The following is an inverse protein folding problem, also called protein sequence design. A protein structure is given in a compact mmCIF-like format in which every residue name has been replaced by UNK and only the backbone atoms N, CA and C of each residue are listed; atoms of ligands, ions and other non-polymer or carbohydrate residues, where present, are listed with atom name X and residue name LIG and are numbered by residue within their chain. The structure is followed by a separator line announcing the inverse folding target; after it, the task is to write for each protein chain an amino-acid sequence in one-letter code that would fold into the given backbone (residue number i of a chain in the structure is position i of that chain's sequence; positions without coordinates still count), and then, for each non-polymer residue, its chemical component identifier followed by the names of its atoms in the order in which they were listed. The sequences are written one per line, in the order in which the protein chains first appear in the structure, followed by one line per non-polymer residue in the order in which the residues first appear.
data_IF_097498682441
#
_entry.id   IF_097498682441
#
_cell.length_a   1.000
_cell.length_b   1.000
_cell.length_c   1.000
_cell.angle_alpha   90.00
_cell.angle_beta   90.00
_cell.angle_gamma   90.00
#
_symmetry.space_group_name_H-M   'P 1'
#
loop_
_entity.id
_entity.type
_entity.pdbx_description
1 polymer ?
#
# COMPACT_ATOMS: atom_id res chain seq x y z
N UNK A 1 -14.11 38.79 54.08
CA UNK A 1 -12.67 38.59 53.22
C UNK A 1 -13.00 37.78 52.24
N UNK A 2 -13.56 37.97 50.51
CA UNK A 2 -13.50 37.06 49.32
C UNK A 2 -11.82 36.42 49.35
N UNK A 3 -11.61 34.94 48.90
CA UNK A 3 -11.01 34.37 48.14
C UNK A 3 -11.80 33.48 47.47
N UNK A 4 -12.07 33.22 46.39
CA UNK A 4 -12.64 32.89 45.25
C UNK A 4 -10.83 32.01 44.78
N UNK A 5 -10.84 31.01 44.58
CA UNK A 5 -10.22 30.14 44.15
C UNK A 5 -10.66 29.66 42.76
N UNK A 6 -10.03 29.95 41.77
CA UNK A 6 -9.92 29.56 40.61
C UNK A 6 -9.36 28.44 40.29
N UNK A 7 -10.14 27.32 40.07
CA UNK A 7 -9.77 26.24 39.40
C UNK A 7 -9.89 26.30 38.03
N UNK A 8 -8.23 25.90 37.52
CA UNK A 8 -7.81 26.08 35.80
C UNK A 8 -8.16 24.48 35.71
N UNK A 9 -9.43 24.78 34.57
CA UNK A 9 -9.84 23.54 33.60
C UNK A 9 -8.16 23.22 32.78
N UNK A 10 -7.54 22.14 32.81
CA UNK A 10 -6.34 21.97 31.92
C UNK A 10 -7.05 21.19 30.64
N UNK A 11 -7.18 21.80 29.98
CA UNK A 11 -7.77 21.02 28.61
C UNK A 11 -6.87 20.63 27.79
N UNK A 12 -5.99 19.48 27.97
CA UNK A 12 -5.19 18.94 27.15
C UNK A 12 -5.80 18.58 25.75
N UNK A 13 -5.76 19.06 25.23
CA UNK A 13 -5.74 19.42 23.50
C UNK A 13 -4.64 18.39 23.14
N UNK A 14 -5.19 16.98 23.11
CA UNK A 14 -4.34 15.86 22.32
C UNK A 14 -3.97 16.62 21.03
N UNK A 15 -2.69 17.39 20.72
CA UNK A 15 -2.60 18.07 19.44
C UNK A 15 -2.60 16.24 18.50
N UNK A 16 -3.57 16.03 17.71
CA UNK A 16 -3.36 14.45 16.82
C UNK A 16 -2.40 14.34 15.92
N UNK A 17 -1.92 13.25 15.97
CA UNK A 17 -0.49 12.97 15.17
C UNK A 17 -1.29 13.13 13.42
N UNK A 18 -0.91 14.11 13.10
CA UNK A 18 -1.04 13.88 11.93
C UNK A 18 -0.10 12.92 10.51
N UNK A 19 -0.71 11.96 10.76
CA UNK A 19 -0.49 10.96 9.67
C UNK A 19 -0.10 10.81 8.70
N UNK A 20 0.89 11.33 8.23
CA UNK A 20 1.02 12.00 6.60
C UNK A 20 0.59 10.41 5.83
N UNK A 21 -0.05 10.46 5.40
CA UNK A 21 -0.47 9.10 4.07
C UNK A 21 0.34 9.44 3.10
N UNK A 22 1.03 8.29 2.60
CA UNK A 22 1.66 8.32 1.74
C UNK A 22 0.17 8.30 0.31
N UNK A 23 0.79 9.45 -0.36
CA UNK A 23 -0.21 8.93 -2.32
C UNK A 23 0.94 8.28 -3.00
N UNK A 24 0.96 7.03 -3.49
CA UNK A 24 0.99 6.60 -5.08
C UNK A 24 1.81 7.38 -5.62
N UNK A 25 2.66 6.91 -6.57
CA UNK A 25 2.86 7.96 -7.39
C UNK A 25 1.93 7.45 -8.79
N UNK A 26 1.79 8.50 -9.87
CA UNK A 26 0.59 8.03 -10.75
C UNK A 26 1.08 6.65 -11.43
N UNK A 27 0.19 6.27 -12.34
CA UNK A 27 -0.01 5.04 -13.23
C UNK A 27 -0.64 5.57 -14.05
N UNK A 28 -0.42 5.30 -15.40
CA UNK A 28 -0.77 5.11 -17.04
C UNK A 28 -2.00 3.97 -17.04
N UNK A 29 -2.05 2.86 -15.98
CA UNK A 29 -2.92 1.87 -15.71
C UNK A 29 -4.43 2.30 -15.74
N UNK A 30 -5.49 2.07 -16.14
CA UNK A 30 -6.81 1.89 -16.05
C UNK A 30 -7.45 0.59 -16.27
N UNK A 31 -8.35 0.15 -15.70
CA UNK A 31 -8.96 -0.62 -15.38
C UNK A 31 -10.83 -0.67 -15.16
N UNK A 32 -11.66 -1.64 -14.82
CA UNK A 32 -12.56 -1.16 -14.26
C UNK A 32 -13.04 -2.97 -13.09
N UNK A 33 -13.21 -2.90 -12.34
CA UNK A 33 -13.74 -4.01 -11.64
C UNK A 33 -15.19 -4.20 -11.13
N UNK A 34 -16.00 -4.97 -10.84
CA UNK A 34 -17.16 -5.37 -10.91
C UNK A 34 -17.46 -4.97 -9.62
N UNK A 35 -18.61 -4.03 -9.11
CA UNK A 35 -19.00 -3.07 -8.52
C UNK A 35 -18.82 -3.23 -6.65
N UNK A 36 -19.30 -5.10 -6.71
CA UNK A 36 -19.06 -5.42 -5.30
C UNK A 36 -17.61 -5.67 -5.05
N UNK A 37 -16.67 -5.88 -5.89
CA UNK A 37 -15.58 -6.37 -5.67
C UNK A 37 -14.72 -4.48 -5.67
N UNK A 38 -15.34 -3.89 -6.29
CA UNK A 38 -14.47 -2.41 -5.60
C UNK A 38 -14.98 -1.87 -4.18
N UNK A 39 -16.42 -2.16 -4.31
CA UNK A 39 -16.56 -1.60 -2.21
C UNK A 39 -15.78 -2.83 -1.37
N UNK A 40 -15.35 -3.74 -1.71
CA UNK A 40 -14.42 -4.93 -0.64
C UNK A 40 -12.98 -4.52 -1.24
N UNK A 41 -12.49 -3.80 -1.70
CA UNK A 41 -11.17 -3.31 -2.39
C UNK A 41 -10.75 -1.75 -1.26
N UNK A 42 -12.01 -1.36 -1.49
CA UNK A 42 -12.30 0.33 -0.76
C UNK A 42 -11.57 0.15 0.39
N UNK A 43 -12.06 -1.22 1.22
CA UNK A 43 -11.75 -1.26 2.82
C UNK A 43 -9.93 -1.10 3.24
N UNK A 44 -9.94 -1.45 1.86
CA UNK A 44 -7.86 -2.29 2.07
C UNK A 44 -7.35 -0.71 2.54
N UNK A 45 -8.03 0.82 2.19
CA UNK A 45 -7.57 1.48 2.32
C UNK A 45 -7.38 1.85 3.53
N UNK A 46 -8.26 1.48 4.76
CA UNK A 46 -8.59 1.84 5.93
C UNK A 46 -7.71 1.00 6.83
N UNK A 47 -7.22 -0.09 6.00
CA UNK A 47 -6.55 -1.00 6.69
C UNK A 47 -5.17 -0.75 7.58
N UNK A 48 -5.21 -1.13 8.92
CA UNK A 48 -3.69 -0.42 9.45
C UNK A 48 -2.77 -1.05 8.92
N UNK A 49 -1.33 -0.61 9.02
CA UNK A 49 0.00 -0.46 8.48
C UNK A 49 0.50 -2.06 9.36
N UNK A 50 0.86 -2.77 8.52
CA UNK A 50 1.35 -3.98 8.87
C UNK A 50 2.73 -4.07 8.93
N UNK A 51 3.14 -4.21 10.28
CA UNK A 51 5.02 -4.34 9.91
C UNK A 51 5.65 -5.40 9.36
N UNK A 52 6.45 -5.53 8.78
CA UNK A 52 7.85 -6.94 8.09
C UNK A 52 8.82 -6.49 8.38
N UNK A 53 9.84 -7.22 8.05
CA UNK A 53 11.13 -7.00 8.39
C UNK A 53 11.78 -5.75 7.26
N UNK A 54 12.07 -5.35 8.48
CA UNK A 54 12.70 -3.76 7.75
C UNK A 54 11.59 -2.65 7.52
N UNK A 55 10.39 -2.78 7.69
CA UNK A 55 9.67 -1.65 7.40
C UNK A 55 7.94 -1.64 7.90
N UNK A 56 7.20 -0.77 7.21
CA UNK A 56 5.84 -1.16 7.61
C UNK A 56 5.18 -1.17 5.31
N UNK A 57 4.08 -2.09 6.05
CA UNK A 57 3.15 -1.99 4.86
C UNK A 57 1.71 -1.17 4.70
N UNK A 58 1.20 -0.47 4.26
CA UNK A 58 0.18 -0.15 3.79
C UNK A 58 -0.53 -0.48 2.52
N UNK A 59 -2.09 -0.85 2.33
CA UNK A 59 -2.71 -0.30 1.18
C UNK A 59 -3.24 0.64 0.30
N UNK A 60 -3.11 1.15 -0.91
CA UNK A 60 -3.82 2.17 -1.51
C UNK A 60 -4.50 1.46 -2.56
N UNK A 61 -5.85 1.85 -2.88
CA UNK A 61 -6.52 1.27 -3.74
C UNK A 61 -7.48 2.87 -4.17
N UNK A 62 -7.27 2.71 -5.12
CA UNK A 62 -7.86 3.48 -6.68
C UNK A 62 -8.88 3.21 -7.33
N UNK A 63 -10.58 3.67 -7.13
CA UNK A 63 -11.37 2.83 -7.69
C UNK A 63 -11.41 3.74 -9.20
N UNK A 64 -10.64 4.79 -9.28
CA UNK A 64 -11.11 5.38 -10.89
C UNK A 64 -10.16 4.29 -12.05
N UNK A 65 -9.06 4.12 -11.35
CA UNK A 65 -8.39 3.01 -12.30
C UNK A 65 -8.21 1.57 -12.08
N UNK A 66 -9.05 1.60 -10.94
CA UNK A 66 -8.61 -0.27 -10.48
C UNK A 66 -7.72 -0.55 -10.10
N UNK A 67 -6.67 0.30 -9.52
CA UNK A 67 -5.00 -0.33 -9.11
C UNK A 67 -5.13 -0.24 -7.59
N UNK A 68 -4.68 -1.37 -7.17
CA UNK A 68 -4.51 -1.59 -5.92
C UNK A 68 -2.70 -0.84 -5.67
N UNK A 69 -2.18 -0.37 -4.97
CA UNK A 69 -0.77 -0.35 -4.81
C UNK A 69 -0.36 -0.55 -3.04
N UNK A 70 0.55 -1.61 -2.81
CA UNK A 70 1.23 -1.92 -1.78
C UNK A 70 2.22 -0.99 -1.66
N UNK A 71 1.92 -0.43 -0.36
CA UNK A 71 3.22 0.78 -0.27
C UNK A 71 4.30 0.15 1.08
N UNK A 72 5.66 -0.12 0.62
CA UNK A 72 6.52 -0.20 1.60
C UNK A 72 7.28 0.50 1.65
N UNK A 73 7.31 0.86 2.87
CA UNK A 73 7.98 2.37 3.33
C UNK A 73 8.97 1.22 4.52
N UNK A 74 10.29 2.32 4.65
CA UNK A 74 11.19 2.19 5.61
C UNK A 74 10.85 2.85 6.94
N UNK A 75 11.59 2.50 8.43
CA UNK A 75 11.22 2.84 9.68
C UNK A 75 11.91 4.70 9.84
N UNK A 76 12.63 4.54 8.56
CA UNK A 76 13.66 5.93 8.86
C UNK A 76 13.52 6.08 7.39
N UNK A 77 13.35 7.36 7.52
CA UNK A 77 13.44 8.16 5.94
C UNK A 77 14.94 8.07 5.09
N UNK A 78 15.93 8.19 6.19
CA UNK A 78 17.32 8.32 5.78
C UNK A 78 17.19 7.01 5.14
N UNK A 79 17.41 5.81 5.39
CA UNK A 79 17.45 4.80 4.63
C UNK A 79 17.01 4.42 3.41
N UNK A 80 18.34 3.70 2.66
CA UNK A 80 17.85 3.99 0.89
C UNK A 80 18.11 2.24 1.05
N UNK A 81 16.68 1.93 -0.07
CA UNK A 81 16.52 0.72 -0.09
C UNK A 81 17.70 -0.07 -1.32
N UNK A 82 18.05 -1.17 -0.54
CA UNK A 82 19.25 -1.79 -0.76
C UNK A 82 19.33 -2.99 -1.67
N UNK A 83 18.14 -2.84 -2.09
CA UNK A 83 17.17 -3.88 -3.47
C UNK A 83 17.08 -3.31 -4.75
N UNK A 84 16.95 -4.16 -5.76
CA UNK A 84 16.97 -4.29 -7.20
C UNK A 84 15.32 -4.68 -7.87
N UNK A 85 14.88 -3.76 -8.06
CA UNK A 85 13.36 -4.22 -8.81
C UNK A 85 13.11 -5.41 -9.26
N UNK A 86 13.94 -5.78 -9.82
CA UNK A 86 13.86 -7.10 -11.19
C UNK A 86 13.61 -8.24 -10.18
N UNK A 87 14.93 -7.92 -9.11
CA UNK A 87 14.76 -9.14 -7.73
C UNK A 87 13.68 -9.37 -7.37
N UNK A 88 12.87 -8.11 -6.48
CA UNK A 88 11.94 -8.11 -5.79
C UNK A 88 11.04 -8.25 -6.50
N UNK A 89 10.07 -7.97 -7.76
CA UNK A 89 9.29 -8.10 -9.00
C UNK A 89 9.47 -10.34 -8.81
N UNK A 90 10.46 -10.74 -9.02
CA UNK A 90 10.69 -12.14 -8.75
C UNK A 90 10.26 -12.71 -7.99
N UNK A 91 11.06 -12.03 -6.43
CA UNK A 91 10.30 -12.81 -5.43
C UNK A 91 8.70 -12.17 -4.82
N UNK A 92 8.34 -11.23 -4.96
CA UNK A 92 6.75 -10.70 -4.73
C UNK A 92 6.05 -11.01 -5.67
N UNK A 93 5.98 -10.79 -6.72
CA UNK A 93 5.47 -11.93 -8.15
C UNK A 93 4.26 -12.52 -7.36
N UNK A 94 4.61 -13.67 -7.25
CA UNK A 94 3.92 -15.27 -7.04
C UNK A 94 3.67 -14.64 -5.68
N UNK A 95 3.56 -14.39 -4.93
CA UNK A 95 2.98 -14.21 -3.71
C UNK A 95 1.28 -13.20 -3.88
N UNK A 96 1.78 -11.95 -4.70
CA UNK A 96 0.87 -11.02 -5.20
C UNK A 96 -0.21 -11.82 -6.08
N UNK A 97 0.19 -12.80 -7.20
CA UNK A 97 -0.63 -13.36 -7.97
C UNK A 97 -1.26 -14.49 -7.46
N UNK A 98 -0.41 -15.10 -6.47
CA UNK A 98 -1.58 -16.08 -4.96
C UNK A 98 -2.96 -15.42 -4.72
N UNK A 99 -2.31 -14.04 -3.94
CA UNK A 99 -3.40 -13.43 -2.92
C UNK A 99 -4.25 -12.61 -3.68
N UNK A 100 -3.70 -12.40 -4.93
CA UNK A 100 -4.96 -11.24 -5.45
C UNK A 100 -5.41 -11.91 -7.12
N UNK A 101 -4.69 -12.86 -7.56
CA UNK A 101 -5.01 -13.42 -8.85
C UNK A 101 -6.59 -13.12 -9.29
N UNK A 102 -7.46 -13.71 -8.29
CA UNK A 102 -8.58 -13.77 -8.64
C UNK A 102 -9.04 -12.23 -8.96
N UNK A 103 -8.99 -11.87 -8.16
CA UNK A 103 -9.31 -10.15 -8.30
C UNK A 103 -8.55 -9.23 -9.38
N UNK A 104 -7.49 -9.60 -10.32
CA UNK A 104 -6.61 -9.35 -11.31
C UNK A 104 -7.50 -9.95 -12.28
N UNK A 105 -7.71 -11.35 -12.07
CA UNK A 105 -8.79 -11.95 -13.64
C UNK A 105 -10.12 -11.11 -13.52
N UNK A 106 -10.63 -10.17 -12.98
CA UNK A 106 -11.45 -9.02 -12.43
C UNK A 106 -11.48 -8.22 -13.29
N UNK A 107 -9.65 -7.82 -13.44
CA UNK A 107 -9.25 -6.67 -14.12
C UNK A 107 -8.78 -5.54 -13.21
N UNK A 108 -8.54 -6.00 -11.63
CA UNK A 108 -7.63 -5.00 -10.66
C UNK A 108 -6.03 -5.44 -10.91
N UNK A 109 -5.37 -3.94 -11.45
CA UNK A 109 -4.27 -4.11 -11.28
C UNK A 109 -3.69 -3.88 -10.02
N UNK A 110 -2.39 -4.72 -9.66
CA UNK A 110 -1.71 -4.57 -8.53
C UNK A 110 -0.33 -4.73 -8.58
N UNK A 111 0.19 -3.40 -8.04
CA UNK A 111 1.94 -3.05 -8.04
C UNK A 111 1.92 -3.00 -6.61
N UNK A 112 3.75 -2.78 -6.71
CA UNK A 112 4.10 -2.54 -5.14
C UNK A 112 4.62 -1.08 -5.54
N UNK A 113 5.33 -0.48 -4.61
CA UNK A 113 5.69 0.69 -4.47
C UNK A 113 6.67 1.04 -3.26
N UNK A 114 8.31 1.23 -2.93
CA UNK A 114 9.29 1.19 -1.92
C UNK A 114 9.35 2.66 -2.02
N UNK A 115 8.60 2.89 -1.08
CA UNK A 115 8.70 4.46 -0.89
C UNK A 115 9.62 5.30 0.34
N UNK A 116 10.36 5.91 -0.51
CA UNK A 116 11.25 6.35 0.59
C UNK A 116 12.92 6.94 -0.52
N UNK A 117 14.10 6.61 0.40
CA UNK A 117 15.07 6.98 -0.66
C UNK A 117 15.70 5.63 -1.82
N UNK A 118 15.58 6.20 -2.66
CA UNK A 118 16.11 5.34 -3.97
C UNK A 118 14.58 4.54 -4.31
N UNK A 119 13.37 4.72 -4.26
CA UNK A 119 12.02 4.08 -4.14
C UNK A 119 12.06 4.04 -5.83
N UNK A 120 11.41 3.06 -6.00
CA UNK A 120 10.75 2.39 -7.36
C UNK A 120 9.59 1.58 -7.02
N UNK A 121 8.97 1.89 -8.35
CA UNK A 121 7.14 1.04 -8.68
C UNK A 121 7.98 -0.25 -9.10
N UNK A 122 6.76 -1.51 -8.66
CA UNK A 122 6.92 -2.45 -9.21
C UNK A 122 6.44 -2.15 -11.12
N UNK A 123 6.33 -3.45 -11.98
CA UNK A 123 5.47 -3.79 -13.05
C UNK A 123 4.18 -3.77 -12.52
N UNK A 124 2.76 -3.13 -13.38
CA UNK A 124 1.38 -3.66 -12.73
C UNK A 124 0.92 -4.57 -13.03
N UNK A 125 1.14 -6.08 -12.22
CA UNK A 125 0.37 -7.17 -12.18
C UNK A 125 -1.10 -7.31 -13.38
N UNK A 126 -1.01 -7.54 -14.33
CA UNK A 126 -2.59 -8.01 -15.19
C UNK A 126 -2.62 -9.91 -14.97
N UNK A 127 -3.25 -10.29 -15.75
CA UNK A 127 -3.76 -11.39 -15.90
C UNK A 127 -2.53 -11.85 -16.50
N UNK A 128 -2.20 -11.62 -17.68
CA UNK A 128 -0.88 -12.20 -18.45
C UNK A 128 0.34 -12.42 -17.59
N UNK A 129 0.17 -11.10 -17.13
CA UNK A 129 2.05 -11.01 -16.40
C UNK A 129 1.92 -12.24 -15.23
N UNK A 130 0.35 -11.89 -14.51
CA UNK A 130 0.50 -13.55 -13.39
C UNK A 130 1.00 -14.53 -14.00
N UNK A 131 0.18 -14.60 -15.25
CA UNK A 131 0.23 -16.29 -15.37
C UNK A 131 1.78 -16.98 -15.80
N UNK A 132 2.59 -15.79 -16.22
CA UNK A 132 4.03 -15.96 -16.70
C UNK A 132 4.44 -16.31 -15.09
N UNK A 133 4.65 -15.88 -14.21
CA UNK A 133 5.52 -15.81 -12.95
C UNK A 133 4.85 -17.10 -12.13
N UNK A 134 3.31 -17.66 -12.19
CA UNK A 134 2.64 -18.53 -11.79
C UNK A 134 3.58 -19.83 -12.40
N UNK A 135 3.85 -20.04 -13.77
CA UNK A 135 3.91 -20.91 -14.59
C UNK A 135 5.38 -21.13 -14.04
N UNK A 136 6.32 -20.35 -13.86
CA UNK A 136 7.83 -20.37 -13.50
C UNK A 136 8.25 -20.78 -11.99
N UNK A 137 6.68 -20.38 -11.50
CA UNK A 137 7.35 -20.52 -10.17
C UNK A 137 6.89 -22.32 -9.43
N UNK A 138 6.29 -23.10 -10.74
CA UNK A 138 5.89 -24.58 -10.60
C UNK A 138 7.30 -25.51 -11.32
N UNK A 139 8.16 -25.15 -11.90
CA UNK A 139 9.63 -25.81 -12.01
C UNK A 139 10.87 -25.30 -11.26
#
# INVERSE_FOLDING_TARGET
MYRKASLVAACVLFSGCMTTQLMPPASDFASQVPAKLNEQLKRLNDEPAVPFRGGMQTFHYDEDTALLTLIYRLPNPRWTWGIHQAETEAEIFPKLCKNFGAAIDHGLGVRAWFAGNGSFETEVLTPEICQTHLASAKN
#
